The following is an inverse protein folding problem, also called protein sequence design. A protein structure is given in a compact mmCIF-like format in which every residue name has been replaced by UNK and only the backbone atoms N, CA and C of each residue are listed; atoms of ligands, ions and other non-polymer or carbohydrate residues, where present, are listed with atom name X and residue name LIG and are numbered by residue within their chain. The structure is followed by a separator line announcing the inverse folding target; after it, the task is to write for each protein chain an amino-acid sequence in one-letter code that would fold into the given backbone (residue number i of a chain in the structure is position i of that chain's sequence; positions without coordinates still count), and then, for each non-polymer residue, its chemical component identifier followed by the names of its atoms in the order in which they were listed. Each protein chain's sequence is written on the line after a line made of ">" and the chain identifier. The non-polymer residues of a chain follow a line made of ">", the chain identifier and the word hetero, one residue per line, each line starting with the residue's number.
data_IF_102028367278
#
_entry.id   IF_102028367278
#
_cell.length_a   1.000
_cell.length_b   1.000
_cell.length_c   1.000
_cell.angle_alpha   90.00
_cell.angle_beta   90.00
_cell.angle_gamma   90.00
#
_symmetry.space_group_name_H-M   'P 1'
#
loop_
_entity.id
_entity.type
_entity.pdbx_description
1 polymer ?
#
# COMPACT_ATOMS: atom_id res chain seq x y z
N UNK A 1 -10.99 -23.19 -20.74
CA UNK A 1 -11.33 -22.00 -19.85
C UNK A 1 -11.45 -20.87 -20.82
N UNK A 2 -12.43 -20.09 -20.35
CA UNK A 2 -12.34 -18.45 -21.21
C UNK A 2 -12.77 -17.45 -20.04
N UNK A 3 -11.96 -16.55 -20.40
CA UNK A 3 -11.33 -15.10 -19.61
C UNK A 3 -12.24 -14.32 -20.06
N UNK A 4 -13.13 -13.52 -19.27
CA UNK A 4 -13.67 -11.88 -19.64
C UNK A 4 -12.81 -10.79 -19.12
N UNK A 5 -12.57 -10.05 -20.02
CA UNK A 5 -12.00 -8.73 -19.00
C UNK A 5 -13.38 -7.57 -19.56
N UNK A 6 -12.98 -7.29 -18.23
CA UNK A 6 -14.66 -6.25 -17.74
C UNK A 6 -14.27 -4.93 -17.21
N UNK A 7 -14.27 -3.80 -18.18
CA UNK A 7 -14.09 -2.72 -17.40
C UNK A 7 -15.19 -1.69 -18.08
N UNK A 8 -15.26 -0.23 -16.91
CA UNK A 8 -16.26 0.85 -17.31
C UNK A 8 -15.37 1.82 -17.50
N UNK A 9 -15.92 2.45 -18.42
CA UNK A 9 -14.53 3.76 -18.96
C UNK A 9 -15.70 5.42 -19.00
N UNK A 10 -14.93 6.58 -19.22
CA UNK A 10 -15.46 7.63 -19.25
C UNK A 10 -14.14 8.67 -19.52
N UNK A 11 -14.28 9.11 -21.20
CA UNK A 11 -13.27 9.79 -21.61
C UNK A 11 -11.59 9.18 -20.94
N UNK A 12 -11.49 8.23 -21.69
CA UNK A 12 -10.20 7.77 -20.92
C UNK A 12 -9.16 7.18 -23.03
N UNK A 13 -9.24 8.20 -23.73
CA UNK A 13 -8.56 8.17 -24.99
C UNK A 13 -6.96 8.10 -24.85
N UNK A 14 -6.78 8.82 -23.59
CA UNK A 14 -4.98 8.93 -23.28
C UNK A 14 -4.38 7.20 -22.63
N UNK A 15 -5.10 6.60 -22.05
CA UNK A 15 -5.26 5.94 -20.78
C UNK A 15 -5.43 4.46 -21.40
N UNK A 16 -6.57 4.05 -22.19
CA UNK A 16 -7.21 3.03 -22.64
C UNK A 16 -6.62 2.09 -23.86
N UNK A 17 -5.47 2.76 -24.83
CA UNK A 17 -4.37 2.20 -25.27
C UNK A 17 -3.93 1.14 -24.99
N UNK A 18 -2.91 1.93 -23.69
CA UNK A 18 -1.78 1.16 -22.94
C UNK A 18 -2.73 0.19 -21.63
N UNK A 19 -4.01 0.02 -21.12
CA UNK A 19 -4.49 -0.74 -20.69
C UNK A 19 -5.15 -2.13 -21.55
N UNK A 20 -5.88 -1.99 -22.95
CA UNK A 20 -5.83 -2.60 -24.00
C UNK A 20 -4.61 -3.34 -24.56
N UNK A 21 -3.44 -3.41 -24.74
CA UNK A 21 -2.52 -3.39 -25.11
C UNK A 21 -1.60 -4.42 -23.95
N UNK A 22 -1.61 -3.86 -23.13
CA UNK A 22 -0.89 -4.88 -21.98
C UNK A 22 -1.74 -6.05 -21.65
N UNK A 23 -3.45 -6.34 -21.99
CA UNK A 23 -3.98 -7.63 -22.10
C UNK A 23 -4.41 -8.66 -23.35
N UNK A 24 -4.17 -8.01 -24.51
CA UNK A 24 -4.33 -8.40 -25.45
C UNK A 24 -3.61 -10.03 -25.81
N UNK A 25 -2.14 -10.09 -25.47
CA UNK A 25 -2.03 -11.71 -25.28
C UNK A 25 -2.83 -12.50 -24.20
N UNK A 26 -4.10 -12.09 -23.83
CA UNK A 26 -4.60 -13.10 -23.12
C UNK A 26 -5.71 -13.73 -23.59
N UNK A 27 -5.93 -13.44 -25.08
CA UNK A 27 -6.82 -14.13 -25.94
C UNK A 27 -8.35 -14.01 -25.19
N UNK A 28 -8.78 -12.71 -24.53
CA UNK A 28 -10.12 -12.49 -23.70
C UNK A 28 -11.36 -12.25 -24.11
N UNK A 29 -12.49 -12.74 -23.92
CA UNK A 29 -13.83 -11.87 -24.11
C UNK A 29 -13.21 -9.79 -23.62
N UNK A 30 -13.39 -9.31 -24.53
CA UNK A 30 -13.47 -7.72 -24.14
C UNK A 30 -14.58 -7.17 -23.83
N UNK A 31 -15.04 -7.01 -22.79
CA UNK A 31 -16.08 -6.20 -22.47
C UNK A 31 -15.92 -4.53 -22.03
N UNK A 32 -16.81 -3.40 -22.73
CA UNK A 32 -16.17 -2.17 -22.06
C UNK A 32 -17.77 -1.86 -21.91
N UNK A 33 -17.93 -1.00 -20.67
CA UNK A 33 -19.04 -0.48 -20.47
C UNK A 33 -18.53 1.23 -20.16
N UNK A 34 -19.79 1.90 -21.63
CA UNK A 34 -19.54 3.21 -21.81
C UNK A 34 -20.12 4.13 -21.33
N UNK A 35 -19.81 4.71 -20.05
CA UNK A 35 -20.69 6.00 -19.18
C UNK A 35 -20.87 7.04 -19.88
N UNK A 36 -20.59 7.52 -20.71
CA UNK A 36 -21.21 8.30 -21.56
C UNK A 36 -19.54 9.33 -22.00
N UNK A 37 -18.00 8.81 -22.84
CA UNK A 37 -17.24 9.56 -23.64
C UNK A 37 -18.04 9.86 -24.58
N UNK A 38 -17.09 11.02 -24.81
CA UNK A 38 -16.90 12.40 -25.33
C UNK A 38 -16.02 12.62 -26.51
N UNK A 39 -15.10 11.77 -26.53
CA UNK A 39 -13.62 11.47 -26.57
C UNK A 39 -13.34 10.24 -27.60
N UNK A 40 -12.18 10.32 -27.93
CA UNK A 40 -12.13 8.45 -28.91
C UNK A 40 -12.17 7.07 -27.86
N UNK A 41 -12.80 7.19 -27.06
CA UNK A 41 -12.76 5.67 -25.90
C UNK A 41 -13.57 4.72 -27.02
N UNK A 42 -14.40 4.95 -26.86
CA UNK A 42 -15.54 3.89 -27.68
C UNK A 42 -15.01 3.78 -28.74
N UNK A 43 -14.56 4.37 -29.54
CA UNK A 43 -13.53 4.33 -30.99
C UNK A 43 -12.45 3.09 -30.65
N UNK A 44 -11.48 3.34 -29.89
CA UNK A 44 -10.58 2.80 -29.66
C UNK A 44 -10.97 1.25 -28.92
N UNK A 45 -11.63 1.48 -27.92
CA UNK A 45 -12.56 0.08 -27.41
C UNK A 45 -12.91 -0.90 -29.00
N UNK A 46 -13.54 -0.53 -29.60
CA UNK A 46 -14.33 -1.03 -30.93
C UNK A 46 -12.77 -1.43 -31.63
N UNK A 47 -11.42 -0.79 -31.97
CA UNK A 47 -10.65 -1.48 -32.79
C UNK A 47 -9.99 -1.99 -31.70
N UNK A 48 -9.86 -2.53 -30.70
CA UNK A 48 -8.98 -3.99 -29.89
C UNK A 48 -10.67 -4.92 -30.13
N UNK A 49 -11.66 -4.67 -30.34
CA UNK A 49 -12.19 -5.75 -30.71
C UNK A 49 -13.27 -5.97 -29.61
N UNK A 50 -13.24 -5.23 -28.40
CA UNK A 50 -14.17 -4.88 -27.29
C UNK A 50 -15.76 -4.96 -27.93
N UNK A 51 -16.84 -5.77 -27.22
CA UNK A 51 -18.14 -5.34 -27.07
C UNK A 51 -17.98 -4.37 -26.46
N UNK A 52 -18.74 -3.38 -27.02
CA UNK A 52 -18.99 -2.09 -25.92
C UNK A 52 -21.06 -1.55 -26.11
N UNK A 53 -21.43 -1.69 -24.25
CA UNK A 53 -22.50 -1.69 -24.00
C UNK A 53 -22.49 0.11 -23.06
N UNK A 54 -23.37 0.75 -23.72
CA UNK A 54 -23.84 1.70 -23.55
C UNK A 54 -24.79 1.94 -22.27
N UNK A 55 -24.28 2.83 -21.20
CA UNK A 55 -24.39 3.31 -19.86
C UNK A 55 -24.38 4.72 -19.56
N UNK A 56 -25.56 5.53 -19.29
CA UNK A 56 -25.32 6.78 -19.09
C UNK A 56 -24.57 6.37 -17.07
N UNK A 57 -24.13 7.69 -17.15
CA UNK A 57 -23.43 8.07 -16.01
C UNK A 57 -24.49 8.26 -14.74
N UNK A 58 -24.98 7.49 -13.39
CA UNK A 58 -25.98 7.29 -12.76
C UNK A 58 -25.31 8.08 -11.27
N UNK A 59 -23.72 7.97 -11.24
CA UNK A 59 -23.00 8.44 -10.01
C UNK A 59 -22.65 7.10 -8.91
N UNK A 60 -23.15 5.98 -9.54
CA UNK A 60 -22.42 5.08 -9.22
C UNK A 60 -21.55 3.70 -9.50
N UNK A 61 -20.59 3.92 -9.22
CA UNK A 61 -20.00 3.14 -9.70
C UNK A 61 -19.97 1.61 -9.86
N UNK A 62 -20.84 1.00 -8.53
CA UNK A 62 -20.51 -0.72 -8.17
C UNK A 62 -21.58 -0.93 -9.60
N UNK A 63 -22.79 -0.06 -9.43
CA UNK A 63 -23.68 -0.78 -10.69
C UNK A 63 -23.24 -0.63 -11.96
N UNK A 64 -22.39 0.39 -12.69
CA UNK A 64 -21.81 -0.01 -13.49
C UNK A 64 -20.66 -0.96 -13.75
N UNK A 65 -19.80 -1.24 -12.81
CA UNK A 65 -18.99 -2.93 -12.35
C UNK A 65 -20.07 -4.12 -13.02
N UNK A 66 -20.95 -4.07 -12.18
CA UNK A 66 -21.99 -5.10 -12.38
C UNK A 66 -22.48 -5.46 -13.12
N UNK A 67 -22.67 -4.17 -14.12
CA UNK A 67 -23.50 -4.44 -15.73
C UNK A 67 -22.42 -4.81 -16.64
N UNK A 68 -21.07 -4.20 -16.47
CA UNK A 68 -19.80 -5.11 -16.88
C UNK A 68 -19.84 -6.25 -16.86
N UNK A 69 -20.23 -6.80 -15.94
CA UNK A 69 -20.15 -8.45 -15.44
C UNK A 69 -21.22 -9.05 -15.65
N UNK A 70 -22.28 -8.61 -16.07
CA UNK A 70 -23.48 -9.12 -16.42
C UNK A 70 -23.23 -9.50 -17.83
N UNK A 71 -22.40 -9.04 -18.63
CA UNK A 71 -21.96 -9.26 -20.06
C UNK A 71 -20.82 -10.07 -20.43
N UNK A 72 -20.47 -10.63 -19.06
CA UNK A 72 -19.15 -11.43 -18.85
C UNK A 72 -19.83 -13.01 -19.32
N UNK A 73 -18.91 -13.50 -20.32
CA UNK A 73 -19.48 -14.85 -20.64
C UNK A 73 -18.51 -16.06 -20.26
N UNK A 74 -17.39 -15.42 -19.77
CA UNK A 74 -16.05 -16.43 -19.46
C UNK A 74 -16.19 -16.91 -17.95
N UNK A 75 -15.37 -17.95 -18.27
CA UNK A 75 -15.58 -18.68 -16.38
C UNK A 75 -14.92 -17.87 -15.49
N UNK A 76 -14.27 -16.97 -15.42
CA UNK A 76 -13.49 -16.00 -14.72
C UNK A 76 -13.60 -14.61 -15.51
N UNK A 77 -14.32 -13.62 -14.34
CA UNK A 77 -13.74 -12.59 -14.70
C UNK A 77 -12.74 -11.29 -14.46
N UNK A 78 -11.87 -10.79 -15.23
CA UNK A 78 -10.81 -10.57 -14.74
C UNK A 78 -11.79 -8.45 -15.31
N UNK A 79 -11.54 -7.67 -14.00
CA UNK A 79 -12.01 -6.59 -13.79
C UNK A 79 -10.48 -5.91 -13.81
N UNK A 80 -10.70 -4.68 -14.64
CA UNK A 80 -9.53 -3.69 -14.65
C UNK A 80 -9.98 -2.15 -14.99
N UNK A 81 -9.25 -1.47 -14.87
CA UNK A 81 -9.53 -0.13 -14.91
C UNK A 81 -8.97 0.59 -16.25
N UNK A 82 -9.52 1.30 -17.21
CA UNK A 82 -8.92 2.04 -17.91
C UNK A 82 -7.33 2.63 -18.07
N UNK A 83 -6.97 3.09 -16.80
CA UNK A 83 -6.19 3.79 -16.20
C UNK A 83 -4.66 2.33 -15.56
N UNK A 84 -4.96 1.26 -15.51
CA UNK A 84 -4.17 0.28 -15.21
C UNK A 84 -3.61 -0.11 -15.78
N UNK A 85 -2.67 -0.84 -16.36
CA UNK A 85 -1.83 -1.79 -17.11
C UNK A 85 -1.36 -2.87 -16.26
N UNK A 86 -1.68 -4.30 -16.96
CA UNK A 86 -1.33 -5.47 -16.26
C UNK A 86 0.32 -5.62 -16.89
N UNK A 87 1.47 -6.23 -16.27
CA UNK A 87 2.75 -6.16 -16.11
C UNK A 87 2.89 -7.74 -15.78
N UNK A 88 3.48 -8.25 -16.46
CA UNK A 88 4.06 -9.71 -15.99
C UNK A 88 5.24 -9.52 -15.34
N UNK A 89 5.20 -10.50 -14.65
CA UNK A 89 7.22 -10.49 -13.57
C UNK A 89 8.42 -11.37 -14.57
N UNK A 90 9.42 -11.09 -14.58
CA UNK A 90 10.24 -11.85 -15.26
C UNK A 90 10.36 -12.30 -16.59
N UNK A 91 9.51 -11.32 -17.51
CA UNK A 91 9.31 -11.69 -18.80
C UNK A 91 8.07 -12.86 -19.37
N UNK A 92 7.72 -12.98 -18.13
CA UNK A 92 6.86 -14.23 -18.29
C UNK A 92 5.11 -13.81 -19.73
N UNK A 93 5.11 -14.83 -20.04
CA UNK A 93 4.29 -14.84 -21.22
C UNK A 93 2.72 -14.67 -20.59
N UNK A 94 1.75 -13.85 -21.28
CA UNK A 94 0.57 -13.60 -20.29
C UNK A 94 -0.03 -15.09 -20.18
N UNK A 95 -0.11 -15.95 -21.13
CA UNK A 95 -0.38 -17.20 -20.99
C UNK A 95 -0.19 -17.90 -19.39
N UNK A 96 0.53 -17.20 -18.89
CA UNK A 96 0.72 -17.57 -17.53
C UNK A 96 0.08 -17.69 -16.24
N UNK A 97 -1.10 -16.26 -17.00
CA UNK A 97 -2.52 -16.48 -15.76
C UNK A 97 -3.49 -17.21 -16.51
N UNK A 98 -3.96 -17.77 -17.78
CA UNK A 98 -4.73 -18.58 -17.74
C UNK A 98 -4.43 -19.78 -17.23
N UNK A 99 -3.05 -19.98 -16.97
CA UNK A 99 -2.41 -21.79 -16.80
C UNK A 99 -2.41 -21.67 -15.44
N UNK A 100 -2.30 -20.58 -14.40
CA UNK A 100 -2.90 -20.20 -12.83
C UNK A 100 -4.14 -20.24 -12.82
N UNK A 101 -5.02 -19.57 -13.30
CA UNK A 101 -6.40 -19.66 -13.00
C UNK A 101 -6.80 -21.27 -13.09
N UNK A 102 -6.46 -21.74 -14.87
CA UNK A 102 -7.06 -23.34 -14.34
C UNK A 102 -6.53 -24.43 -13.20
N UNK A 103 -5.60 -23.75 -12.79
CA UNK A 103 -5.25 -25.04 -11.28
C UNK A 103 -5.81 -24.12 -9.82
N UNK A 104 -6.75 -23.10 -10.08
CA UNK A 104 -7.07 -22.23 -9.28
C UNK A 104 -8.00 -23.37 -8.48
N UNK A 105 -8.22 -23.49 -7.05
CA UNK A 105 -8.81 -24.46 -5.92
C UNK A 105 -10.23 -24.17 -6.70
N UNK A 106 -11.25 -25.04 -6.01
CA UNK A 106 -12.92 -24.67 -6.62
C UNK A 106 -13.19 -23.49 -5.53
N UNK A 107 -12.88 -23.79 -4.14
CA UNK A 107 -13.49 -22.91 -3.12
C UNK A 107 -12.52 -21.33 -3.29
N UNK A 108 -11.67 -21.10 -4.32
CA UNK A 108 -11.48 -19.95 -4.55
C UNK A 108 -12.17 -19.21 -5.49
N UNK A 109 -13.18 -17.93 -5.23
CA UNK A 109 -13.58 -17.18 -5.94
C UNK A 109 -13.14 -16.26 -6.22
N UNK A 110 -12.14 -15.66 -6.03
CA UNK A 110 -11.76 -14.03 -6.24
C UNK A 110 -10.10 -14.80 -5.65
N UNK A 111 -8.93 -13.82 -7.02
CA UNK A 111 -7.57 -13.87 -7.26
C UNK A 111 -7.15 -12.34 -7.03
N UNK A 112 -6.83 -11.81 -6.08
CA UNK A 112 -5.92 -11.08 -5.81
C UNK A 112 -4.34 -10.26 -6.60
N UNK A 113 -4.27 -9.39 -7.10
CA UNK A 113 -2.99 -8.59 -7.85
C UNK A 113 -2.43 -7.77 -6.81
N UNK A 114 -1.05 -7.74 -6.75
CA UNK A 114 -0.62 -6.48 -6.84
C UNK A 114 -0.41 -5.25 -7.09
N UNK A 115 -1.57 -4.11 -6.86
CA UNK A 115 -1.41 -2.91 -7.34
C UNK A 115 -0.45 -1.61 -6.98
N UNK A 116 0.24 -1.55 -8.37
CA UNK A 116 1.34 -0.26 -7.78
C UNK A 116 0.57 0.98 -8.22
N UNK A 117 0.58 2.45 -7.40
CA UNK A 117 0.28 3.51 -8.10
C UNK A 117 1.95 4.15 -8.54
N UNK A 118 1.65 4.43 -9.83
CA UNK A 118 2.67 5.15 -10.38
C UNK A 118 2.58 6.43 -10.92
N UNK A 119 3.74 7.54 -10.08
CA UNK A 119 2.85 8.94 -10.05
C UNK A 119 4.42 9.26 -10.32
N UNK A 120 4.33 10.40 -11.56
CA UNK A 120 5.43 10.74 -12.34
C UNK A 120 6.34 9.45 -12.97
N UNK A 121 6.23 8.50 -13.21
CA UNK A 121 6.99 7.43 -13.67
C UNK A 121 7.58 6.72 -12.52
N UNK A 122 7.30 6.66 -11.42
CA UNK A 122 8.12 6.17 -10.13
C UNK A 122 6.58 5.55 -9.60
N UNK A 123 7.27 4.38 -8.89
CA UNK A 123 5.98 3.92 -8.12
C UNK A 123 6.01 3.87 -6.54
N UNK A 124 4.82 4.36 -6.20
CA UNK A 124 4.34 5.38 -4.49
C UNK A 124 3.54 4.16 -3.45
N UNK A 125 2.93 3.34 -3.86
CA UNK A 125 2.20 2.82 -2.93
C UNK A 125 2.05 1.52 -3.77
N UNK A 126 2.29 0.12 -3.02
CA UNK A 126 1.29 -1.58 -3.55
C UNK A 126 0.40 -1.58 -2.78
N UNK A 127 -0.93 -2.03 -3.59
CA UNK A 127 -1.99 -2.40 -2.76
C UNK A 127 -2.22 -3.66 -3.06
N UNK A 128 -2.68 -4.69 -2.37
CA UNK A 128 -3.54 -5.93 -3.09
C UNK A 128 -4.91 -5.88 -2.99
N UNK A 129 -5.30 -5.73 -4.36
CA UNK A 129 -6.45 -5.71 -4.73
C UNK A 129 -7.21 -6.93 -5.13
N UNK A 130 -8.71 -7.61 -4.68
CA UNK A 130 -8.97 -8.60 -5.72
C UNK A 130 -9.72 -7.98 -6.95
N UNK A 131 -9.31 -8.63 -8.27
CA UNK A 131 -9.12 -7.79 -9.65
C UNK A 131 -10.10 -9.51 -10.82
N UNK A 132 -9.65 -10.52 -10.10
CA UNK A 132 -10.24 -12.05 -10.87
C UNK A 132 -11.32 -12.58 -10.15
N UNK A 133 -12.49 -12.85 -10.84
CA UNK A 133 -13.16 -13.38 -9.58
C UNK A 133 -13.84 -13.96 -10.95
N UNK A 134 -14.54 -15.52 -10.06
CA UNK A 134 -15.07 -16.44 -10.95
C UNK A 134 -16.81 -15.66 -11.31
N UNK A 135 -17.30 -16.34 -12.44
CA UNK A 135 -17.98 -15.64 -12.99
C UNK A 135 -19.42 -15.79 -12.20
N UNK A 136 -20.17 -14.87 -11.68
CA UNK A 136 -21.49 -15.19 -10.78
C UNK A 136 -21.58 -15.78 -9.20
N UNK A 137 -19.81 -15.30 -8.93
CA UNK A 137 -19.26 -15.47 -7.92
C UNK A 137 -19.31 -13.56 -6.82
N UNK A 138 -19.47 -12.56 -7.78
CA UNK A 138 -19.06 -11.62 -7.27
C UNK A 138 -20.13 -10.30 -7.26
N UNK A 139 -20.09 -9.82 -6.17
CA UNK A 139 -21.14 -8.34 -6.42
C UNK A 139 -20.50 -6.97 -6.38
N UNK A 140 -20.53 -6.08 -6.74
CA UNK A 140 -19.68 -4.79 -6.02
C UNK A 140 -21.08 -4.07 -5.50
N UNK A 141 -20.69 -3.27 -4.25
CA UNK A 141 -21.48 -2.13 -3.55
C UNK A 141 -20.51 -1.36 -3.54
N UNK A 142 -21.13 -0.22 -2.89
CA UNK A 142 -21.33 1.22 -2.21
C UNK A 142 -20.99 2.02 -4.22
N UNK A 143 -21.74 3.07 -4.19
CA UNK A 143 -21.60 4.25 -5.20
C UNK A 143 -20.31 4.45 -5.51
N UNK A 144 -19.45 4.59 -4.15
CA UNK A 144 -18.13 5.13 -4.66
C UNK A 144 -17.17 4.51 -3.57
N UNK A 145 -15.69 4.17 -3.81
CA UNK A 145 -14.82 3.24 -3.37
C UNK A 145 -15.89 1.80 -3.16
N UNK A 146 -16.03 1.66 -4.22
CA UNK A 146 -16.80 0.02 -4.65
C UNK A 146 -15.87 -0.73 -4.17
N UNK A 147 -16.56 -2.02 -3.09
CA UNK A 147 -15.84 -3.25 -2.90
C UNK A 147 -16.52 -4.38 -3.86
N UNK A 148 -15.40 -5.27 -4.36
CA UNK A 148 -16.44 -6.65 -4.58
C UNK A 148 -16.49 -7.47 -3.58
N UNK A 149 -17.73 -8.28 -3.04
CA UNK A 149 -18.27 -8.56 -2.22
C UNK A 149 -18.73 -10.46 -2.70
N UNK A 150 -18.17 -11.14 -2.52
CA UNK A 150 -18.04 -12.71 -2.95
C UNK A 150 -17.64 -13.49 -1.74
N UNK A 151 -18.43 -14.79 -1.70
CA UNK A 151 -18.38 -15.58 -0.83
C UNK A 151 -16.94 -17.00 -1.01
N UNK A 152 -16.24 -17.42 -0.34
CA UNK A 152 -15.19 -17.88 -0.46
C UNK A 152 -14.00 -17.59 0.14
N UNK A 153 -12.76 -18.58 -0.81
CA UNK A 153 -11.25 -17.91 -0.08
C UNK A 153 -11.09 -16.98 -2.02
N UNK A 154 -9.99 -15.75 -0.79
CA UNK A 154 -9.51 -15.02 -2.04
C UNK A 154 -7.76 -15.98 -2.10
N UNK A 155 -6.96 -15.97 -3.58
CA UNK A 155 -5.51 -16.46 -3.73
C UNK A 155 -4.83 -15.16 -4.42
N UNK A 156 -3.55 -15.20 -4.36
CA UNK A 156 -2.89 -14.29 -5.19
C UNK A 156 -2.34 -14.57 -6.24
N UNK A 157 -2.38 -14.13 -7.41
CA UNK A 157 -1.37 -14.13 -8.31
C UNK A 157 -0.07 -13.45 -8.26
N UNK A 158 0.90 -14.67 -8.20
CA UNK A 158 1.93 -13.75 -8.07
C UNK A 158 3.40 -13.44 -9.11
N UNK A 159 2.83 -13.83 -10.38
CA UNK A 159 3.52 -13.47 -11.82
C UNK A 159 3.35 -12.02 -12.27
N UNK A 160 3.16 -11.45 -11.85
CA UNK A 160 2.20 -10.28 -12.54
C UNK A 160 1.22 -8.99 -11.61
N UNK A 161 1.24 -8.05 -11.87
CA UNK A 161 0.60 -6.64 -11.16
C UNK A 161 0.27 -5.16 -11.95
N UNK A 162 -0.72 -5.31 -11.41
CA UNK A 162 -0.75 -4.06 -12.41
C UNK A 162 -0.13 -2.43 -11.84
N UNK A 163 0.41 -1.80 -12.46
CA UNK A 163 0.48 -0.79 -12.59
C UNK A 163 -0.77 0.21 -12.69
N UNK A 164 -0.86 1.02 -12.24
CA UNK A 164 -1.95 2.52 -12.12
C UNK A 164 -1.48 3.64 -12.00
N UNK A 165 -2.02 4.41 -13.09
CA UNK A 165 -1.64 5.61 -13.51
C UNK A 165 -2.70 6.88 -12.96
N UNK A 166 -3.95 6.56 -12.10
CA UNK A 166 -5.07 7.26 -12.55
C UNK A 166 -4.64 8.78 -11.21
N UNK A 167 -3.83 8.61 -10.79
CA UNK A 167 -3.07 9.61 -9.85
C UNK A 167 -2.42 10.68 -10.19
N UNK A 168 -1.40 10.22 -11.16
CA UNK A 168 -0.91 11.10 -12.45
C UNK A 168 -1.21 12.30 -13.03
N UNK A 169 -1.88 13.10 -12.63
CA UNK A 169 -3.39 14.17 -12.83
C UNK A 169 -2.92 15.43 -12.82
N UNK A 170 -3.08 16.38 -13.31
CA UNK A 170 -2.68 17.30 -13.36
C UNK A 170 -3.69 18.24 -11.92
N UNK A 171 -3.28 19.34 -11.83
CA UNK A 171 -3.82 20.17 -10.72
C UNK A 171 -5.42 20.46 -10.96
N UNK A 172 -5.80 20.71 -11.95
CA UNK A 172 -7.21 20.90 -11.92
C UNK A 172 -8.18 19.63 -12.56
N UNK A 173 -7.65 18.36 -12.71
CA UNK A 173 -8.00 17.13 -12.94
C UNK A 173 -8.09 16.62 -11.85
N UNK A 174 -6.92 16.75 -10.87
CA UNK A 174 -7.08 16.51 -9.63
C UNK A 174 -7.75 17.04 -8.89
N UNK A 175 -8.20 18.32 -8.63
CA UNK A 175 -9.54 19.38 -7.96
C UNK A 175 -10.76 18.57 -8.68
N UNK A 176 -11.00 18.13 -10.12
CA UNK A 176 -11.78 17.81 -10.26
C UNK A 176 -12.59 16.23 -9.35
N UNK A 177 -11.81 15.56 -9.67
CA UNK A 177 -11.99 14.45 -9.27
C UNK A 177 -11.87 14.34 -7.67
N UNK A 178 -11.19 15.08 -6.54
CA UNK A 178 -11.68 15.57 -5.53
C UNK A 178 -13.16 15.57 -5.27
N UNK A 179 -13.41 17.02 -5.94
CA UNK A 179 -14.85 17.11 -5.63
C UNK A 179 -16.04 16.28 -5.90
N UNK A 180 -15.68 15.77 -7.14
CA UNK A 180 -16.72 14.82 -7.34
C UNK A 180 -16.67 13.59 -6.34
N UNK A 181 -15.54 13.22 -5.59
CA UNK A 181 -15.34 12.39 -4.58
C UNK A 181 -16.30 12.23 -3.42
N UNK A 182 -15.56 13.71 -2.86
CA UNK A 182 -16.68 14.20 -2.00
C UNK A 182 -17.94 14.18 -2.31
N UNK A 183 -18.54 14.99 -2.83
CA UNK A 183 -19.79 14.83 -3.37
C UNK A 183 -20.62 13.92 -3.32
N UNK A 184 -19.92 12.43 -3.90
CA UNK A 184 -20.63 11.06 -3.79
C UNK A 184 -20.56 10.58 -2.66
N UNK A 185 -19.57 10.85 -1.71
CA UNK A 185 -19.42 10.50 0.01
C UNK A 185 -20.88 10.97 0.69
N UNK A 186 -20.83 12.17 0.26
CA UNK A 186 -21.91 13.37 0.95
C UNK A 186 -23.07 12.60 0.37
N UNK A 187 -23.59 12.48 -0.53
CA UNK A 187 -24.95 11.79 -0.99
C UNK A 187 -24.87 10.14 -0.56
N UNK A 188 -24.09 9.88 0.11
CA UNK A 188 -24.35 8.18 0.58
C UNK A 188 -24.41 8.63 2.15
N UNK A 189 -23.71 9.66 2.96
CA UNK A 189 -24.02 9.95 4.09
C UNK A 189 -25.43 10.20 3.96
N UNK A 190 -26.00 11.39 3.84
CA UNK A 190 -27.43 11.99 3.24
C UNK A 190 -28.64 10.62 3.32
N UNK A 191 -27.94 9.48 2.90
CA UNK A 191 -29.07 8.44 2.71
C UNK A 191 -28.84 7.40 3.57
N UNK A 192 -27.73 7.17 4.12
CA UNK A 192 -27.13 6.58 5.39
C UNK A 192 -26.27 7.30 6.13
N UNK A 193 -26.60 8.49 7.12
CA UNK A 193 -25.58 8.60 8.39
C UNK A 193 -24.98 7.59 8.78
N UNK A 194 -24.94 6.76 9.08
CA UNK A 194 -24.05 5.55 9.52
C UNK A 194 -23.73 4.96 8.69
N UNK A 195 -23.14 5.53 7.48
CA UNK A 195 -21.89 4.74 6.70
C UNK A 195 -20.56 5.57 7.22
N UNK A 196 -20.08 5.07 7.99
CA UNK A 196 -18.83 5.41 8.70
C UNK A 196 -17.55 5.23 7.54
N UNK A 197 -17.50 4.36 6.56
CA UNK A 197 -16.67 4.36 6.14
C UNK A 197 -16.91 5.50 4.69
N UNK A 198 -18.06 5.73 4.42
CA UNK A 198 -17.58 7.27 3.82
C UNK A 198 -17.04 8.39 4.15
N UNK A 199 -17.35 8.03 5.78
CA UNK A 199 -17.06 9.48 7.16
C UNK A 199 -15.12 9.16 6.54
N UNK A 200 -14.59 8.00 6.59
CA UNK A 200 -13.22 7.58 6.55
C UNK A 200 -12.65 8.38 5.28
N UNK A 201 -13.51 7.67 3.99
CA UNK A 201 -13.29 8.52 2.85
C UNK A 201 -12.75 9.49 2.59
N UNK A 202 -14.02 10.60 2.76
CA UNK A 202 -13.92 11.86 3.18
C UNK A 202 -12.67 12.41 3.64
N UNK A 203 -12.75 12.33 5.05
CA UNK A 203 -11.36 12.54 6.23
C UNK A 203 -10.03 12.26 4.89
N UNK A 204 -9.86 11.32 4.14
CA UNK A 204 -8.95 10.93 3.42
C UNK A 204 -8.43 11.68 2.29
N UNK A 205 -9.78 11.82 1.55
CA UNK A 205 -9.94 12.65 0.54
C UNK A 205 -9.13 14.36 0.79
N UNK A 206 -9.90 15.18 1.91
CA UNK A 206 -9.30 16.02 2.41
C UNK A 206 -7.85 16.09 3.09
N UNK A 207 -7.12 14.79 3.69
CA UNK A 207 -5.58 14.48 3.92
C UNK A 207 -5.01 14.82 2.88
N UNK A 208 -5.30 14.48 1.72
CA UNK A 208 -4.62 14.10 0.90
C UNK A 208 -4.24 15.62 -0.02
N UNK A 209 -5.52 16.33 0.12
CA UNK A 209 -5.33 18.23 -0.14
C UNK A 209 -4.19 19.10 0.68
N UNK A 210 -3.67 19.52 -0.23
CA UNK A 210 -2.49 21.01 0.71
C UNK A 210 -4.18 21.84 1.17
N UNK A 211 -3.69 22.01 2.50
CA UNK A 211 -4.52 23.28 2.94
C UNK A 211 -6.19 23.04 3.86
N UNK A 212 -6.11 21.71 3.35
CA UNK A 212 -7.49 21.09 3.82
C UNK A 212 -7.49 20.26 4.71
N UNK A 213 -6.37 20.35 6.36
CA UNK A 213 -6.43 19.67 6.90
C UNK A 213 -7.42 19.55 8.37
N UNK A 214 -7.81 20.55 8.18
CA UNK A 214 -9.04 20.64 9.16
C UNK A 214 -10.13 20.30 9.28
N UNK A 215 -10.70 20.00 7.82
CA UNK A 215 -12.00 19.11 7.58
C UNK A 215 -11.65 17.59 7.29
N UNK A 216 -10.34 17.56 7.09
CA UNK A 216 -9.74 16.22 7.64
C UNK A 216 -9.74 15.76 8.78
N UNK A 217 -9.34 16.98 9.74
CA UNK A 217 -9.08 16.88 11.64
C UNK A 217 -10.73 16.50 11.63
N UNK A 218 -12.22 17.13 11.45
CA UNK A 218 -13.24 17.52 12.11
C UNK A 218 -13.72 15.55 10.97
N UNK A 219 -13.64 15.21 10.08
CA UNK A 219 -14.27 13.88 9.74
C UNK A 219 -13.60 12.89 10.34
N UNK A 220 -12.09 12.43 10.58
CA UNK A 220 -11.54 11.68 11.46
C UNK A 220 -11.74 11.61 12.70
N UNK A 221 -12.02 12.64 13.42
CA UNK A 221 -12.72 12.87 14.70
C UNK A 221 -14.17 12.24 14.32
N UNK A 222 -15.01 12.64 13.79
CA UNK A 222 -16.39 11.98 13.07
C UNK A 222 -16.55 10.62 13.32
N UNK A 223 -15.61 10.21 12.58
CA UNK A 223 -14.99 8.85 12.57
C UNK A 223 -15.25 8.22 13.77
N UNK A 224 -13.88 8.29 14.46
CA UNK A 224 -13.46 8.14 15.48
C UNK A 224 -14.23 7.82 16.84
N UNK A 225 -15.40 8.99 17.06
CA UNK A 225 -16.10 8.94 17.83
C UNK A 225 -17.24 8.08 18.17
N UNK A 226 -17.90 8.00 16.73
CA UNK A 226 -18.90 6.51 16.16
C UNK A 226 -18.72 5.51 16.62
N UNK A 227 -17.26 4.80 16.54
CA UNK A 227 -16.12 4.02 16.74
C UNK A 227 -16.17 3.02 17.97
N UNK A 228 -16.60 4.18 18.94
CA UNK A 228 -16.74 3.28 20.12
C UNK A 228 -17.98 2.44 20.26
N UNK A 229 -18.86 2.31 19.41
CA UNK A 229 -19.99 1.42 19.48
C UNK A 229 -19.84 0.33 18.08
N UNK A 230 -18.44 0.21 17.57
CA UNK A 230 -18.04 -0.43 16.45
C UNK A 230 -16.98 -1.50 17.03
N UNK A 231 -17.42 -3.09 17.08
CA UNK A 231 -16.30 -4.34 17.16
C UNK A 231 -15.69 -4.02 15.75
N UNK A 232 -14.47 -3.57 16.30
CA UNK A 232 -13.16 -3.80 15.20
C UNK A 232 -13.48 -2.55 13.99
N UNK A 233 -13.52 -1.64 13.80
CA UNK A 233 -13.76 -0.58 12.59
C UNK A 233 -12.36 -1.18 11.50
N UNK A 234 -12.97 -1.10 10.57
CA UNK A 234 -11.95 -1.36 9.45
C UNK A 234 -11.01 -0.30 8.76
N UNK A 235 -11.32 0.80 9.07
CA UNK A 235 -10.22 1.33 8.75
C UNK A 235 -9.24 2.53 10.07
N UNK A 236 -9.47 1.76 11.35
CA UNK A 236 -9.01 2.62 12.60
C UNK A 236 -7.22 2.74 13.04
N UNK A 237 -6.60 2.27 12.18
CA UNK A 237 -5.06 2.22 11.95
C UNK A 237 -5.18 3.42 11.13
N UNK A 238 -5.58 3.74 10.05
CA UNK A 238 -5.49 4.85 9.10
C UNK A 238 -5.95 6.07 9.69
N UNK A 239 -7.17 5.87 10.43
CA UNK A 239 -8.07 6.93 10.86
C UNK A 239 -6.88 7.88 12.40
N UNK A 240 -6.24 6.77 12.91
CA UNK A 240 -5.64 7.09 14.44
C UNK A 240 -4.27 7.58 13.67
N UNK A 241 -3.63 7.40 12.52
CA UNK A 241 -2.42 8.03 11.55
C UNK A 241 -2.51 9.16 11.07
N UNK A 242 -4.18 9.04 10.85
CA UNK A 242 -4.38 10.74 9.64
C UNK A 242 -4.66 11.69 10.86
N UNK A 243 -5.29 11.14 11.94
CA UNK A 243 -5.32 12.27 13.50
C UNK A 243 -4.01 12.68 13.99
N UNK A 244 -3.12 11.67 14.17
CA UNK A 244 -1.77 11.77 14.72
C UNK A 244 -1.19 12.55 13.82
N UNK A 245 -1.02 12.78 12.54
CA UNK A 245 -0.30 13.25 11.38
C UNK A 245 -0.51 14.63 11.17
N UNK A 246 -1.99 14.74 11.35
CA UNK A 246 -3.00 15.99 10.94
C UNK A 246 -2.29 16.85 11.96
N UNK A 247 -2.56 16.63 13.38
CA UNK A 247 -2.22 17.54 14.79
C UNK A 247 -1.03 17.94 14.85
N UNK A 248 0.26 16.72 14.28
CA UNK A 248 1.45 16.56 14.42
C UNK A 248 2.08 18.33 13.18
N UNK A 249 1.59 18.00 11.89
CA UNK A 249 1.63 19.00 10.83
C UNK A 249 1.20 20.52 11.72
N UNK A 250 -0.07 20.24 12.44
CA UNK A 250 -0.80 21.78 12.85
C UNK A 250 -0.07 21.79 13.93
N UNK A 251 1.61 21.64 14.59
CA UNK A 251 2.08 21.91 16.01
C UNK A 251 0.92 21.32 17.32
N UNK A 252 0.17 20.72 16.96
CA UNK A 252 -0.73 20.98 18.23
C UNK A 252 -0.23 19.60 18.84
N UNK A 253 1.01 19.60 19.67
CA UNK A 253 1.19 18.14 19.85
C UNK A 253 0.82 17.44 21.12
N UNK A 254 -0.43 18.25 21.98
CA UNK A 254 -1.08 17.87 23.35
C UNK A 254 -2.23 16.97 22.36
N UNK A 255 -3.11 17.68 21.43
CA UNK A 255 -3.91 16.72 20.83
C UNK A 255 -2.80 15.45 19.96
N UNK A 256 -2.07 15.54 19.37
CA UNK A 256 -1.47 14.52 18.85
C UNK A 256 -1.26 13.69 19.39
N UNK A 257 -0.47 13.52 21.06
CA UNK A 257 0.04 12.63 22.33
C UNK A 257 -1.56 12.13 22.46
N UNK A 258 -2.89 13.21 22.67
CA UNK A 258 -4.06 11.92 23.05
C UNK A 258 -4.42 11.08 22.03
N UNK A 259 -4.73 11.29 20.74
CA UNK A 259 -4.54 10.34 19.66
C UNK A 259 -3.59 9.27 19.41
N UNK A 260 -2.35 9.68 20.11
CA UNK A 260 -1.77 8.64 19.68
C UNK A 260 -1.52 7.75 20.81
N UNK A 261 -1.68 8.03 22.05
CA UNK A 261 -1.90 7.32 23.21
C UNK A 261 -2.99 6.03 23.29
N UNK A 262 -4.46 6.66 22.38
CA UNK A 262 -5.65 5.84 22.13
C UNK A 262 -5.13 4.88 21.06
N UNK A 263 -4.27 5.49 19.54
CA UNK A 263 -3.56 4.64 18.86
C UNK A 263 -3.36 3.45 19.16
N UNK A 264 -1.83 3.93 19.88
CA UNK A 264 -1.08 2.62 20.54
C UNK A 264 -1.79 1.78 21.23
N UNK A 265 -2.58 1.89 22.06
CA UNK A 265 -3.42 1.14 23.26
C UNK A 265 -4.12 0.14 22.04
N UNK A 266 -4.84 0.77 21.37
CA UNK A 266 -6.09 0.11 20.53
C UNK A 266 -5.49 -1.07 19.76
N UNK A 267 -4.73 -0.38 18.50
CA UNK A 267 -3.93 -0.55 17.67
C UNK A 267 -2.30 -1.55 17.73
N UNK A 268 -2.06 -2.32 18.99
CA UNK A 268 -0.95 -2.23 18.75
C UNK A 268 0.00 -2.94 17.64
N UNK A 269 1.42 -2.59 17.95
CA UNK A 269 2.07 -3.15 16.97
C UNK A 269 1.53 -2.79 15.26
N UNK A 270 1.16 -1.70 15.13
CA UNK A 270 1.03 -1.04 13.70
C UNK A 270 2.60 -0.03 13.36
N UNK A 271 2.35 -0.42 11.61
CA UNK A 271 4.27 0.31 11.35
C UNK A 271 4.05 1.79 11.59
N UNK A 272 3.20 2.21 10.82
CA UNK A 272 2.85 4.17 10.72
C UNK A 272 2.78 3.91 12.06
N UNK A 273 2.10 4.11 12.98
CA UNK A 273 1.60 4.26 14.83
C UNK A 273 2.92 3.97 15.20
N UNK A 274 3.55 3.34 15.27
CA UNK A 274 5.34 2.98 15.65
C UNK A 274 5.83 3.99 15.42
N UNK A 275 5.81 4.34 14.02
CA UNK A 275 7.20 5.50 13.18
C UNK A 275 6.28 6.72 14.08
N UNK A 276 5.00 6.85 13.90
CA UNK A 276 4.33 8.32 14.28
C UNK A 276 4.94 8.71 15.70
N UNK A 277 5.32 7.57 16.61
CA UNK A 277 5.32 7.58 18.21
C UNK A 277 7.34 8.14 18.26
N UNK A 278 7.87 7.41 17.01
CA UNK A 278 9.31 8.30 16.90
C UNK A 278 9.37 9.75 16.73
N UNK A 279 8.37 9.58 15.54
CA UNK A 279 8.79 11.35 15.24
C UNK A 279 8.13 12.22 16.15
N UNK A 280 7.24 11.54 17.22
CA UNK A 280 6.60 12.61 17.89
C UNK A 280 7.75 12.81 19.08
N UNK A 281 8.54 11.70 19.68
CA UNK A 281 9.49 11.74 20.99
C UNK A 281 10.74 12.50 20.28
N UNK A 282 11.14 12.72 18.61
CA UNK A 282 12.31 13.55 18.28
C UNK A 282 11.55 14.90 18.54
N UNK A 283 10.62 15.37 17.56
CA UNK A 283 9.54 16.46 17.85
C UNK A 283 9.94 16.91 19.37
N UNK A 284 9.62 16.24 20.35
CA UNK A 284 9.42 16.15 21.57
C UNK A 284 10.80 16.21 22.42
N UNK A 285 12.03 16.17 21.81
CA UNK A 285 12.73 15.92 22.18
C UNK A 285 12.99 15.16 23.96
N UNK A 286 12.38 13.71 23.66
CA UNK A 286 11.94 13.02 24.40
C UNK A 286 12.66 11.40 24.18
N UNK A 287 13.81 11.10 24.46
CA UNK A 287 14.55 9.79 24.27
C UNK A 287 13.87 8.47 24.05
N UNK A 288 13.30 8.79 25.28
CA UNK A 288 12.37 7.85 25.85
C UNK A 288 11.76 7.28 25.29
N UNK A 289 10.17 8.33 24.26
CA UNK A 289 9.88 7.94 23.07
C UNK A 289 10.81 7.93 21.93
N UNK A 290 11.61 8.34 21.89
CA UNK A 290 12.08 7.41 20.03
C UNK A 290 12.43 6.50 20.78
N UNK A 291 13.36 6.03 21.69
CA UNK A 291 13.49 4.48 21.83
C UNK A 291 11.91 3.56 21.81
N UNK A 292 10.99 4.11 22.43
CA UNK A 292 9.95 3.22 22.59
C UNK A 292 9.75 2.97 21.06
N UNK A 293 9.10 4.06 20.08
CA UNK A 293 8.66 4.76 18.47
C UNK A 293 10.26 3.20 17.79
N UNK A 294 11.12 3.73 17.81
CA UNK A 294 12.28 2.63 17.37
C UNK A 294 12.08 1.61 17.55
N UNK A 295 11.88 0.41 18.80
CA UNK A 295 11.64 -0.56 19.04
C UNK A 295 10.64 -1.32 18.64
N UNK A 296 9.31 -0.45 18.98
CA UNK A 296 8.08 -0.51 18.33
C UNK A 296 7.73 -1.07 16.85
N UNK A 297 8.72 -0.04 16.06
CA UNK A 297 8.42 -0.60 14.61
C UNK A 297 9.21 -1.43 14.31
N UNK A 298 10.43 -1.92 14.77
CA UNK A 298 11.60 -2.92 14.72
C UNK A 298 11.02 -4.10 14.81
N UNK A 299 9.34 -4.49 15.87
CA UNK A 299 8.99 -5.53 15.95
C UNK A 299 7.89 -5.35 15.58
N UNK A 300 7.09 -4.52 15.16
CA UNK A 300 6.23 -5.00 13.62
C UNK A 300 6.35 -4.69 12.50
N UNK A 301 8.20 -4.08 12.04
CA UNK A 301 8.42 -4.77 10.83
C UNK A 301 8.66 -6.17 10.78
N UNK A 302 9.56 -7.09 11.73
CA UNK A 302 9.42 -8.39 11.66
C UNK A 302 8.16 -9.30 11.35
N UNK A 303 7.38 -8.66 12.31
CA UNK A 303 6.08 -9.34 12.51
C UNK A 303 5.25 -9.22 10.65
N UNK A 304 5.65 -7.99 10.31
CA UNK A 304 5.03 -7.63 8.85
C UNK A 304 5.38 -8.97 7.27
N UNK A 305 7.15 -8.50 7.68
CA UNK A 305 7.43 -9.53 6.73
C UNK A 305 7.10 -10.81 6.94
N UNK A 306 6.80 -11.55 7.64
CA UNK A 306 6.15 -13.15 8.23
C UNK A 306 4.86 -12.88 7.37
N UNK A 307 4.08 -12.04 7.78
CA UNK A 307 2.78 -11.94 6.96
C UNK A 307 2.53 -11.99 5.58
N UNK A 308 3.80 -10.94 5.16
CA UNK A 308 3.70 -10.11 3.57
C UNK A 308 4.26 -11.60 2.53
N UNK A 309 5.18 -12.68 3.52
CA UNK A 309 5.42 -13.81 2.85
C UNK A 309 4.13 -15.29 2.50
N UNK A 310 3.09 -14.20 3.14
CA UNK A 310 1.93 -15.86 2.83
C UNK A 310 0.45 -15.73 3.76
N UNK A 311 0.47 -14.83 4.57
CA UNK A 311 -0.93 -15.01 4.99
C UNK A 311 -1.38 -13.51 5.07
N UNK A 312 -2.33 -13.15 4.82
CA UNK A 312 -3.12 -11.90 4.96
C UNK A 312 -2.81 -10.75 5.76
N UNK A 313 -2.70 -9.34 4.77
CA UNK A 313 -1.65 -8.40 5.02
C UNK A 313 -2.44 -7.54 5.91
N UNK A 314 -1.89 -7.03 7.12
CA UNK A 314 -2.07 -5.53 7.16
C UNK A 314 -1.62 -4.58 6.56
N UNK A 315 -2.54 -3.51 5.91
CA UNK A 315 -2.29 -2.78 5.08
C UNK A 315 -1.69 -1.89 5.88
N UNK A 316 -0.14 -1.41 5.02
CA UNK A 316 0.55 -0.09 5.47
C UNK A 316 0.51 0.87 4.68
N UNK A 317 -0.38 1.56 4.95
CA UNK A 317 -0.51 2.75 4.35
C UNK A 317 0.11 3.65 3.69
N UNK A 318 1.35 4.01 4.69
CA UNK A 318 2.76 5.18 4.74
C UNK A 318 3.41 4.07 4.83
N UNK A 319 4.10 3.62 4.84
CA UNK A 319 5.39 2.71 5.42
C UNK A 319 6.34 3.36 3.98
N UNK A 320 7.37 3.85 4.51
CA UNK A 320 8.33 4.00 3.40
C UNK A 320 9.37 3.01 3.57
N UNK A 321 10.26 2.52 2.24
CA UNK A 321 11.88 1.95 2.72
C UNK A 321 12.96 2.43 3.47
N UNK A 322 13.09 4.25 4.07
CA UNK A 322 13.49 4.70 4.38
C UNK A 322 13.05 4.67 5.88
N UNK A 323 11.81 4.22 6.42
CA UNK A 323 11.57 4.26 7.37
C UNK A 323 12.50 3.53 8.44
N UNK A 324 12.61 1.89 8.00
CA UNK A 324 13.41 1.19 8.47
C UNK A 324 14.66 1.52 8.66
N UNK A 325 15.22 2.21 7.97
CA UNK A 325 16.29 2.84 8.30
C UNK A 325 17.01 3.77 9.33
N UNK A 326 15.60 4.44 9.30
CA UNK A 326 15.61 5.88 10.88
C UNK A 326 15.21 5.15 11.87
N UNK A 327 14.80 4.30 11.97
CA UNK A 327 14.42 3.10 13.30
C UNK A 327 15.01 2.30 13.93
N UNK A 328 16.06 1.63 12.98
CA UNK A 328 17.27 1.11 13.21
C UNK A 328 18.26 2.18 13.38
N UNK A 329 18.42 3.12 13.15
CA UNK A 329 19.25 4.47 13.35
C UNK A 329 18.93 4.41 14.61
N UNK A 330 17.96 5.36 15.19
CA UNK A 330 17.62 5.48 15.88
C UNK A 330 17.81 4.64 17.46
N UNK A 331 17.61 3.34 17.32
CA UNK A 331 17.22 2.45 18.00
C UNK A 331 18.35 1.50 18.30
N UNK A 332 19.73 1.71 17.53
CA UNK A 332 20.93 1.26 17.15
C UNK A 332 22.09 3.14 18.41
N UNK A 333 21.49 3.66 18.34
CA UNK A 333 21.75 5.01 19.08
C UNK A 333 21.11 4.76 20.39
N UNK A 334 19.81 3.84 20.88
CA UNK A 334 19.57 3.98 21.89
C UNK A 334 20.24 3.04 22.64
N UNK A 335 20.56 1.88 22.02
CA UNK A 335 21.38 0.20 22.83
C UNK A 335 22.61 1.00 22.69
N UNK A 336 23.31 1.87 22.12
CA UNK A 336 25.20 2.15 22.60
C UNK A 336 24.76 3.37 23.76
N UNK A 337 23.88 3.61 23.72
CA UNK A 337 23.75 4.31 25.53
C UNK A 337 23.20 3.56 26.77
N UNK A 338 22.71 2.53 26.70
CA UNK A 338 22.00 1.56 27.34
C UNK A 338 22.28 -0.20 27.77
N UNK A 339 23.38 -0.99 26.87
CA UNK A 339 23.74 -1.96 26.71
C UNK A 339 23.90 -2.93 25.32
N UNK A 340 24.73 -3.45 25.07
CA UNK A 340 25.83 -4.03 24.37
C UNK A 340 24.83 -5.37 23.88
N UNK A 341 24.04 -6.33 24.68
CA UNK A 341 23.72 -7.15 24.35
C UNK A 341 21.98 -7.28 22.95
N UNK A 342 21.34 -6.07 23.00
CA UNK A 342 20.30 -5.91 21.90
C UNK A 342 21.14 -5.40 20.99
N UNK A 343 22.43 -4.85 20.35
CA UNK A 343 22.59 -4.83 19.28
C UNK A 343 23.08 -6.09 18.54
N UNK A 344 23.01 -7.04 18.77
CA UNK A 344 23.39 -8.30 18.00
C UNK A 344 21.86 -8.51 16.88
N UNK A 345 20.98 -8.05 18.15
CA UNK A 345 19.32 -8.48 17.48
C UNK A 345 18.77 -7.09 16.08
N UNK A 346 19.80 -6.02 16.28
CA UNK A 346 19.61 -5.37 14.72
C UNK A 346 20.80 -5.54 14.39
N UNK A 347 21.49 -6.27 14.37
CA UNK A 347 22.35 -7.03 12.93
C UNK A 347 21.93 -7.74 12.22
N UNK A 348 20.81 -8.95 12.19
CA UNK A 348 20.07 -9.49 11.42
C UNK A 348 19.07 -9.00 10.38
N UNK A 349 18.53 -7.54 11.00
CA UNK A 349 17.86 -6.76 10.03
C UNK A 349 18.90 -5.95 9.14
N UNK A 350 19.92 -4.96 9.31
CA UNK A 350 20.65 -4.02 8.73
C UNK A 350 20.93 -4.58 7.04
N UNK A 351 21.26 -6.20 6.87
CA UNK A 351 21.70 -6.54 5.57
C UNK A 351 19.91 -6.32 4.69
N UNK A 352 19.11 -6.17 4.77
CA UNK A 352 17.70 -5.84 4.64
C UNK A 352 17.60 -4.54 3.93
N UNK A 353 18.44 -3.60 4.19
CA UNK A 353 17.84 -2.30 4.01
C UNK A 353 18.93 -1.47 2.77
N UNK A 354 17.96 -1.29 2.05
CA UNK A 354 18.39 -0.97 0.91
C UNK A 354 19.59 -0.65 0.81
N UNK A 355 20.90 -0.96 0.03
CA UNK A 355 22.27 -0.28 0.07
C UNK A 355 22.56 0.95 -0.31
N UNK A 356 21.79 1.93 -0.77
CA UNK A 356 21.94 3.27 -0.60
C UNK A 356 22.01 3.98 1.06
N UNK A 357 20.47 3.15 1.42
CA UNK A 357 20.08 3.89 3.05
C UNK A 357 21.11 3.12 3.76
N UNK A 358 21.71 1.98 3.59
CA UNK A 358 22.39 1.08 4.56
C UNK A 358 23.65 1.53 4.45
N UNK A 359 24.11 2.73 3.50
CA UNK A 359 25.28 3.53 3.30
C UNK A 359 25.45 4.70 4.00
N UNK A 360 23.97 5.17 4.05
CA UNK A 360 24.07 6.33 4.92
C UNK A 360 23.67 6.00 6.62
N UNK A 361 23.19 5.05 6.79
CA UNK A 361 22.89 4.74 8.42
C UNK A 361 24.80 4.56 8.79
N UNK A 362 25.37 4.07 8.05
CA UNK A 362 26.79 3.70 8.25
C UNK A 362 27.37 4.79 9.05
N UNK A 363 27.28 5.76 7.78
CA UNK A 363 28.28 7.00 7.94
C UNK A 363 27.69 7.97 8.95
N UNK A 364 25.99 7.91 9.67
CA UNK A 364 25.63 8.23 10.35
C UNK A 364 26.16 8.13 11.93
N UNK A 365 26.48 6.59 11.98
CA UNK A 365 26.74 5.95 12.73
C UNK A 365 28.13 6.42 13.30
N UNK A 366 28.99 5.81 12.17
CA UNK A 366 30.30 6.62 12.45
C UNK A 366 30.71 8.13 12.65
N UNK A 367 30.19 8.75 12.32
CA UNK A 367 30.04 10.34 12.57
C UNK A 367 29.58 10.46 14.13
N UNK A 368 28.63 9.71 14.63
CA UNK A 368 28.29 9.63 16.26
C UNK A 368 29.05 9.14 16.86
N UNK A 369 30.22 7.62 16.31
CA UNK A 369 31.00 7.85 17.07
C UNK A 369 32.51 8.38 17.18
N UNK A 370 32.77 9.06 16.08
CA UNK A 370 33.78 10.11 16.17
C UNK A 370 33.37 11.19 17.42
N UNK A 371 32.48 11.49 17.38
CA UNK A 371 31.66 12.39 18.23
C UNK A 371 31.86 12.58 19.54
N UNK A 372 31.55 11.27 19.77
CA UNK A 372 31.41 10.59 21.40
C UNK A 372 32.70 9.56 21.72
N UNK A 373 33.67 9.79 21.16
CA UNK A 373 34.73 8.81 21.20
C UNK A 373 35.45 8.90 22.73
N UNK A 374 34.73 10.28 23.05
CA UNK A 374 35.51 10.34 24.42
C UNK A 374 34.53 9.57 25.91
N UNK A 375 33.71 9.58 25.24
CA UNK A 375 32.27 8.84 25.82
C UNK A 375 32.68 7.48 25.79
N UNK A 376 33.58 6.50 24.75
CA UNK A 376 33.85 4.84 24.90
C UNK A 376 35.41 4.60 25.56
N UNK A 377 36.12 5.45 25.55
CA UNK A 377 37.43 5.55 26.19
C UNK A 377 37.13 5.13 27.44
N UNK A 378 35.87 5.33 28.73
CA UNK A 378 35.64 4.99 29.66
C UNK A 378 35.25 3.54 29.61
N UNK A 379 34.40 3.11 28.86
CA UNK A 379 33.89 2.26 28.57
C UNK A 379 34.44 0.85 27.88
N UNK A 380 35.42 0.30 27.85
CA UNK A 380 36.49 -0.99 27.49
C UNK A 380 34.91 -1.82 26.74
N UNK A 381 34.19 -2.44 27.39
CA UNK A 381 33.13 -3.34 26.73
C UNK A 381 32.54 -2.38 25.17
N UNK A 382 32.42 -1.27 25.67
CA UNK A 382 31.32 -0.46 24.42
C UNK A 382 32.16 -0.42 22.97
N UNK A 383 34.11 -0.08 23.61
CA UNK A 383 34.72 -0.02 22.43
C UNK A 383 34.82 -1.55 21.89
N UNK A 384 35.03 -2.47 22.53
CA UNK A 384 35.13 -3.62 21.83
C UNK A 384 33.91 -4.79 20.83
N UNK A 385 32.41 -3.93 21.35
CA UNK A 385 31.55 -4.34 20.61
C UNK A 385 31.28 -2.94 19.34
N UNK A 386 31.65 -2.09 19.71
CA UNK A 386 31.71 -1.24 18.57
C UNK A 386 33.11 -1.55 17.14
N UNK A 387 33.92 -2.18 17.68
CA UNK A 387 34.90 -2.80 16.61
C UNK A 387 34.28 -3.92 15.83
N UNK A 388 33.90 -4.84 16.89
CA UNK A 388 33.20 -5.73 16.43
C UNK A 388 32.59 -5.77 15.62
N UNK A 389 31.15 -5.08 15.44
CA UNK A 389 30.16 -4.32 14.84
C UNK A 389 31.09 -3.60 13.31
N UNK A 390 32.49 -2.72 13.43
CA UNK A 390 32.48 -2.92 12.39
C UNK A 390 33.57 -3.99 11.46
N UNK A 391 34.09 -4.86 12.36
CA UNK A 391 34.67 -5.93 11.61
C UNK A 391 33.70 -6.98 11.16
N UNK A 392 32.78 -7.16 11.34
CA UNK A 392 31.16 -7.95 10.97
C UNK A 392 31.06 -7.56 9.84
N UNK A 393 30.45 -5.98 9.98
CA UNK A 393 30.20 -5.11 8.65
C UNK A 393 31.12 -5.47 7.14
N UNK A 394 32.27 -5.04 7.68
CA UNK A 394 33.47 -5.36 6.91
C UNK A 394 33.76 -7.01 6.22
N UNK A 395 33.45 -8.08 6.85
CA UNK A 395 33.38 -9.33 6.56
C UNK A 395 32.36 -9.77 5.81
N UNK A 396 31.63 -9.18 6.24
CA UNK A 396 30.26 -9.60 5.08
C UNK A 396 29.99 -8.41 3.84
N UNK A 397 30.83 -7.95 3.19
CA UNK A 397 31.24 -6.88 2.46
C UNK A 397 31.84 -7.70 1.37
N UNK A 398 33.19 -8.53 1.74
CA UNK A 398 33.87 -9.10 0.58
C UNK A 398 32.62 -9.43 -0.38
N UNK A 399 33.11 -9.21 -1.75
CA UNK A 399 32.11 -9.76 -3.15
C UNK A 399 32.72 -11.04 -2.65
N UNK A 400 32.09 -12.12 -3.08
CA UNK A 400 32.45 -13.50 -3.16
C UNK A 400 32.99 -13.34 -4.85
N UNK A 401 34.14 -13.31 -5.18
CA UNK A 401 34.94 -13.75 -5.98
C UNK A 401 35.01 -15.52 -6.39
N UNK A 402 34.02 -16.21 -6.05
CA UNK A 402 34.26 -17.22 -6.89
C UNK A 402 33.00 -17.68 -7.53
N UNK A 403 33.68 -17.75 -8.80
CA UNK A 403 32.52 -17.98 -10.08
C UNK A 403 32.47 -19.59 -9.98
N UNK A 404 31.32 -19.98 -9.53
CA UNK A 404 31.22 -21.21 -9.19
C UNK A 404 30.25 -20.98 -10.60
N UNK A 405 30.45 -21.83 -11.56
CA UNK A 405 29.26 -21.92 -12.75
C UNK A 405 28.59 -23.83 -11.79
N UNK A 406 27.21 -23.51 -11.72
CA UNK A 406 26.78 -24.76 -11.61
C UNK A 406 26.26 -25.43 -12.68
N UNK A 407 26.79 -26.40 -13.10
CA UNK A 407 26.15 -26.92 -14.05
C UNK A 407 24.82 -28.08 -13.83
N UNK A 408 23.96 -28.13 -14.22
CA UNK A 408 22.87 -28.45 -14.24
C UNK A 408 22.85 -30.10 -14.90
N UNK A 409 23.08 -31.03 -14.08
CA UNK A 409 22.98 -32.27 -14.18
C UNK A 409 21.60 -32.66 -13.94
N UNK A 410 20.88 -33.28 -15.44
CA UNK A 410 19.68 -34.30 -15.10
C UNK A 410 19.65 -35.39 -14.50
N UNK A 411 18.81 -35.31 -13.58
CA UNK A 411 18.08 -36.94 -13.54
C UNK A 411 16.83 -37.31 -12.93
#
# INVERSE_FOLDING_TARGET
>A
MLLSIAMMVRNEEKNLPRCLESVKGLNAELIVVDTGSLDQTVKIAKDYGAKVYYHPWENNFAKHRNQSFSYATGDWIFQIDADEELVFHHNRAPRVLLEFLEQVRPDMNAIGLTCTDIEAGKPVTNIQLARIFRRGKVTYKRKIHNEPVFDGLIGIFPFGKLNHYGYDLDPLERKRKEKRTVGLLEEALEENPRDYDSMFYIAQAYASYAGKSDEAIEWAEKYARHRQNMKKGKFNESVYYMLVTSYMKKDNMIKCWEWLEVALKEVPGDLDLSMALLRYGLIMKNQNLVAAGARAFVTAYKDFEKVSSGRGGRFVFNYREDYLSIAIFHLAMTYLQHSVIELKNLWDIIPKIPEKLAGELQQGLKDWFEKNETIFKYNDTLLQASKTAQTLYTVNRKPDKSGLRASINTR
#
